data_IF_962979040582
#
_entry.id   IF_962979040582
#
_cell.length_a   1.000
_cell.length_b   1.000
_cell.length_c   1.000
_cell.angle_alpha   90.00
_cell.angle_beta   90.00
_cell.angle_gamma   90.00
#
_symmetry.space_group_name_H-M   'P 1'
#
loop_
_entity.id
_entity.type
_entity.pdbx_description
1 polymer ?
#
# COMPACT_ATOMS: atom_id res chain seq x y z
N UNK A 1 10.38 2.59 4.03
CA UNK A 1 10.76 1.41 3.16
C UNK A 1 10.33 0.34 4.08
N UNK A 2 11.09 -0.07 5.48
CA UNK A 2 10.53 -0.89 6.41
C UNK A 2 10.10 0.00 7.11
N UNK A 3 10.56 1.04 7.41
CA UNK A 3 10.58 2.20 8.96
C UNK A 3 8.90 2.46 8.46
N UNK A 4 8.23 2.70 7.76
CA UNK A 4 6.66 2.88 6.90
C UNK A 4 6.32 2.16 7.84
N UNK A 5 6.11 1.00 7.72
CA UNK A 5 5.38 -0.12 8.45
C UNK A 5 5.69 -0.67 9.49
N UNK A 6 6.65 -0.25 10.02
CA UNK A 6 6.80 -0.40 11.70
C UNK A 6 6.49 0.62 12.01
N UNK A 7 6.51 1.95 11.14
CA UNK A 7 5.99 3.38 12.15
C UNK A 7 4.62 3.59 12.33
N UNK A 8 3.98 2.30 10.88
CA UNK A 8 2.35 2.91 10.97
C UNK A 8 1.65 1.88 11.68
N UNK A 9 2.08 0.84 12.29
CA UNK A 9 1.57 -0.64 13.02
C UNK A 9 1.81 -0.13 14.12
N UNK A 10 3.07 0.78 14.38
CA UNK A 10 3.13 1.05 16.10
C UNK A 10 2.16 2.44 15.99
N UNK A 11 1.94 3.07 15.09
CA UNK A 11 1.04 4.33 15.53
C UNK A 11 -0.65 3.06 15.80
N UNK A 12 -0.92 2.82 15.54
CA UNK A 12 -2.26 1.98 15.12
C UNK A 12 -2.18 0.77 16.42
N UNK A 13 -1.26 0.27 17.00
CA UNK A 13 -1.10 -0.45 18.04
C UNK A 13 -1.03 0.18 18.99
N UNK A 14 -0.36 1.29 19.19
CA UNK A 14 -0.72 2.72 20.52
C UNK A 14 -2.11 2.93 20.41
N UNK A 15 -2.67 3.03 19.62
CA UNK A 15 -4.06 3.19 19.98
C UNK A 15 -4.89 2.45 19.68
N UNK A 16 -4.96 0.92 19.58
CA UNK A 16 -5.82 -0.08 19.24
C UNK A 16 -6.69 0.27 20.50
N UNK A 17 -7.20 1.00 21.46
CA UNK A 17 -7.91 1.10 22.48
C UNK A 17 -8.45 2.28 22.53
N UNK A 18 -8.00 3.23 22.13
CA UNK A 18 -8.18 4.78 21.23
C UNK A 18 -9.38 4.83 20.99
N UNK A 19 -9.39 4.03 19.70
CA UNK A 19 -10.94 4.33 18.67
C UNK A 19 -11.02 3.06 17.91
N UNK A 20 -11.74 2.72 17.54
CA UNK A 20 -12.65 1.91 16.55
C UNK A 20 -11.88 1.72 15.09
N UNK A 21 -10.97 2.25 14.79
CA UNK A 21 -10.90 2.99 13.29
C UNK A 21 -9.01 2.24 13.52
N UNK A 22 -8.31 3.04 14.70
CA UNK A 22 -7.44 2.29 15.39
C UNK A 22 -7.19 1.14 15.62
N UNK A 23 -8.27 0.13 16.21
CA UNK A 23 -8.61 -1.41 16.93
C UNK A 23 -8.57 -1.52 15.01
N UNK A 24 -9.38 -1.41 14.15
CA UNK A 24 -9.28 -2.31 13.17
C UNK A 24 -8.29 -2.33 12.04
N UNK A 25 -7.20 -1.39 12.40
CA UNK A 25 -6.06 -1.32 11.12
C UNK A 25 -4.81 -2.20 12.07
N UNK A 26 -4.95 -1.95 13.37
CA UNK A 26 -4.18 -2.09 14.32
C UNK A 26 -4.09 -4.19 13.75
N UNK A 27 -5.43 -4.50 14.25
CA UNK A 27 -6.05 -6.31 13.58
C UNK A 27 -5.52 -6.12 12.37
N UNK A 28 -5.58 -5.69 11.27
CA UNK A 28 -5.47 -5.64 9.72
C UNK A 28 -3.81 -6.47 9.79
N UNK A 29 -3.34 -5.10 10.40
CA UNK A 29 -1.88 -5.20 10.06
C UNK A 29 -1.10 -6.57 11.12
N UNK A 30 -1.53 -6.54 12.06
CA UNK A 30 -1.55 -7.98 12.87
C UNK A 30 -1.25 -9.57 12.23
N UNK A 31 -2.68 -9.09 11.30
CA UNK A 31 -2.90 -10.41 10.41
C UNK A 31 -2.46 -10.49 9.44
N UNK A 32 -1.75 -9.73 8.70
CA UNK A 32 -0.89 -9.61 7.64
C UNK A 32 0.74 -10.13 8.28
N UNK A 33 0.67 -9.63 9.33
CA UNK A 33 2.08 -10.15 9.83
C UNK A 33 2.30 -11.85 10.14
N UNK A 34 1.06 -12.29 10.03
CA UNK A 34 1.18 -13.84 10.39
C UNK A 34 1.53 -14.59 9.31
N UNK A 35 1.38 -13.75 7.94
CA UNK A 35 2.12 -14.35 6.78
C UNK A 35 3.18 -13.81 6.30
N UNK A 36 3.94 -13.55 6.94
CA UNK A 36 5.07 -12.16 6.28
C UNK A 36 6.62 -12.36 7.20
N UNK A 37 7.52 -12.36 6.51
CA UNK A 37 8.78 -11.94 6.96
C UNK A 37 8.87 -10.19 7.44
N UNK A 38 8.62 -9.19 8.09
CA UNK A 38 8.77 -7.55 7.89
C UNK A 38 10.36 -7.31 7.40
N UNK A 39 11.35 -8.21 7.76
CA UNK A 39 12.64 -7.98 7.56
C UNK A 39 12.92 -7.75 5.75
N UNK A 40 11.86 -8.89 5.03
CA UNK A 40 12.17 -8.63 3.68
C UNK A 40 11.31 -7.75 2.98
N UNK A 41 10.05 -6.92 3.94
CA UNK A 41 9.60 -5.97 2.97
C UNK A 41 10.73 -4.94 2.20
N UNK A 42 10.22 -4.87 0.98
CA UNK A 42 10.60 -3.89 0.17
C UNK A 42 10.35 -2.60 0.05
N UNK A 43 8.64 -2.63 0.04
CA UNK A 43 7.97 -1.28 0.30
C UNK A 43 6.55 -1.85 1.01
N UNK A 44 6.12 -0.31 1.34
CA UNK A 44 5.07 -0.46 2.20
C UNK A 44 4.38 0.67 1.79
N UNK A 45 2.54 0.26 1.39
CA UNK A 45 2.44 1.64 0.78
C UNK A 45 0.71 1.60 1.22
N UNK A 46 0.09 2.50 2.17
CA UNK A 46 -0.75 2.63 2.92
C UNK A 46 -2.02 3.14 2.28
N UNK A 47 -2.41 2.90 1.49
CA UNK A 47 -3.46 3.16 0.90
C UNK A 47 -4.47 3.61 1.24
N UNK A 48 -5.07 4.85 0.88
CA UNK A 48 -6.17 5.38 1.76
C UNK A 48 -6.34 5.95 3.53
N UNK A 49 -5.33 5.90 3.64
CA UNK A 49 -4.41 5.95 5.11
C UNK A 49 -5.30 7.14 5.96
N UNK A 50 -5.40 8.42 5.23
CA UNK A 50 -6.02 9.39 5.58
C UNK A 50 -7.22 9.66 4.65
N UNK A 51 -7.82 9.41 4.48
CA UNK A 51 -9.19 9.41 2.97
C UNK A 51 -10.02 8.78 4.25
N UNK A 52 -11.64 10.26 4.58
CA UNK A 52 -12.34 10.04 5.39
C UNK A 52 -13.34 8.54 5.05
N UNK A 53 -13.65 8.93 3.58
CA UNK A 53 -14.99 7.75 3.49
C UNK A 53 -14.35 6.79 2.69
N UNK A 54 -12.92 6.15 2.78
CA UNK A 54 -12.07 5.01 2.05
C UNK A 54 -11.44 4.21 3.47
N UNK A 55 -11.29 2.90 3.40
CA UNK A 55 -10.98 2.03 4.33
C UNK A 55 -9.89 2.09 3.68
N UNK A 56 -8.57 1.71 5.02
CA UNK A 56 -7.00 1.15 4.42
C UNK A 56 -6.79 0.35 3.63
N UNK A 57 -6.44 0.35 2.90
CA UNK A 57 -5.79 -0.73 2.14
C UNK A 57 -4.17 -1.26 2.07
N UNK A 58 -3.86 -1.97 2.25
CA UNK A 58 -2.40 -2.22 3.04
C UNK A 58 -1.29 -3.11 2.24
N UNK A 59 -0.64 -2.22 1.13
CA UNK A 59 -0.04 -3.13 0.06
C UNK A 59 1.52 -2.98 0.59
N UNK A 60 2.09 -4.25 1.03
CA UNK A 60 3.34 -4.80 1.38
C UNK A 60 3.64 -5.17 -0.22
N UNK A 61 5.04 -4.90 -0.71
CA UNK A 61 5.42 -5.52 -1.42
C UNK A 61 7.13 -5.74 -1.09
N UNK A 62 6.91 -7.02 -1.70
CA UNK A 62 8.47 -8.27 -1.73
C UNK A 62 9.11 -8.05 -3.46
N UNK A 63 10.16 -8.94 -3.05
CA UNK A 63 10.98 -8.98 -4.26
C UNK A 63 9.92 -9.54 -5.46
N UNK A 64 9.26 -10.83 -5.02
CA UNK A 64 8.31 -11.66 -6.35
C UNK A 64 7.01 -11.24 -6.47
N UNK A 65 6.56 -10.63 -5.23
CA UNK A 65 5.16 -10.12 -4.82
C UNK A 65 4.55 -9.00 -4.04
N UNK A 66 2.95 -8.56 -4.38
CA UNK A 66 2.76 -7.76 -3.56
C UNK A 66 1.51 -8.58 -2.82
N UNK A 67 1.22 -8.46 -1.60
CA UNK A 67 0.47 -8.65 -0.20
C UNK A 67 -0.47 -7.20 -0.64
N UNK A 68 -1.79 -7.64 -0.53
CA UNK A 68 -2.71 -6.84 0.15
C UNK A 68 -3.84 -7.16 0.83
N UNK A 69 -3.60 -6.30 1.85
CA UNK A 69 -4.67 -6.31 2.76
C UNK A 69 -5.65 -5.35 2.94
N UNK A 70 -6.79 -5.51 3.03
CA UNK A 70 -7.99 -4.95 2.97
C UNK A 70 -9.19 -5.48 4.32
N UNK A 71 -10.01 -4.64 4.53
CA UNK A 71 -11.06 -4.66 5.28
C UNK A 71 -12.51 -4.19 4.98
N UNK A 72 -13.44 -5.99 4.95
CA UNK A 72 -14.59 -5.99 4.21
C UNK A 72 -15.95 -5.37 5.36
N UNK A 73 -16.77 -5.17 5.06
CA UNK A 73 -17.96 -4.98 6.06
C UNK A 73 -18.41 -5.30 6.86
N UNK A 74 -17.84 -6.53 6.98
CA UNK A 74 -17.88 -7.27 8.45
C UNK A 74 -17.17 -7.62 8.95
N UNK A 75 -16.60 -6.63 9.43
CA UNK A 75 -14.59 -6.77 9.74
C UNK A 75 -13.63 -7.76 9.46
N UNK A 76 -14.14 -8.67 8.62
CA UNK A 76 -13.31 -9.57 7.86
C UNK A 76 -12.56 -8.84 7.63
N UNK A 77 -10.79 -9.91 7.17
CA UNK A 77 -10.14 -9.53 6.51
C UNK A 77 -9.74 -10.35 5.87
N UNK A 78 -9.52 -9.56 4.28
CA UNK A 78 -9.27 -10.48 3.38
C UNK A 78 -7.45 -10.12 2.70
N UNK A 79 -6.80 -11.10 2.84
CA UNK A 79 -5.28 -10.89 2.23
C UNK A 79 -5.25 -11.62 1.16
N UNK A 80 -4.64 -11.12 0.17
CA UNK A 80 -4.68 -11.59 -0.83
C UNK A 80 -2.95 -11.36 -1.12
N UNK A 81 -2.49 -11.92 -2.53
CA UNK A 81 -1.29 -12.24 -2.97
C UNK A 81 -1.17 -12.17 -4.49
N UNK A 82 -0.45 -11.31 -4.91
CA UNK A 82 -0.24 -10.68 -6.23
C UNK A 82 1.39 -10.79 -6.97
N UNK A 83 1.42 -11.92 -7.25
CA UNK A 83 2.82 -12.30 -8.19
C UNK A 83 3.02 -11.50 -8.92
N UNK A 84 4.22 -10.59 -8.68
CA UNK A 84 5.13 -10.00 -10.03
C UNK A 84 5.17 -10.80 -11.34
N UNK A 85 5.45 -11.94 -11.75
CA UNK A 85 5.72 -12.61 -12.58
C UNK A 85 4.12 -12.59 -13.25
N UNK A 86 2.87 -12.75 -12.76
CA UNK A 86 1.69 -12.36 -13.41
C UNK A 86 1.41 -10.88 -13.87
N UNK A 87 2.24 -9.97 -13.65
CA UNK A 87 2.06 -8.38 -13.92
C UNK A 87 2.16 -8.62 -15.29
N UNK A 88 1.13 -8.10 -16.42
CA UNK A 88 1.05 -7.63 -17.78
C UNK A 88 1.66 -6.41 -18.27
N UNK A 89 1.19 -5.28 -17.73
CA UNK A 89 1.35 -4.23 -18.21
C UNK A 89 1.33 -3.22 -16.40
N UNK A 90 2.51 -2.75 -16.87
CA UNK A 90 2.18 -1.37 -15.79
C UNK A 90 2.99 0.19 -16.42
N UNK A 91 2.40 0.87 -16.13
CA UNK A 91 2.52 2.83 -16.27
C UNK A 91 2.61 3.49 -15.41
N UNK A 92 3.32 4.74 -15.08
CA UNK A 92 3.03 5.83 -14.35
C UNK A 92 3.21 6.99 -15.25
N UNK A 93 2.03 7.83 -14.37
CA UNK A 93 1.84 8.70 -15.14
C UNK A 93 1.88 9.91 -14.14
N UNK A 94 2.45 11.11 -14.84
CA UNK A 94 2.87 12.37 -14.01
C UNK A 94 2.44 13.88 -14.27
N UNK A 95 2.31 14.83 -13.94
CA UNK A 95 2.31 16.07 -14.79
C UNK A 95 3.36 16.60 -15.18
N UNK A 96 3.36 17.52 -15.99
CA UNK A 96 4.26 18.14 -16.46
C UNK A 96 4.79 19.59 -15.82
N UNK A 97 4.04 19.82 -14.43
CA UNK A 97 4.11 20.98 -13.43
C UNK A 97 5.19 19.87 -12.82
N UNK A 98 5.33 21.22 -11.60
CA UNK A 98 6.53 20.96 -10.79
C UNK A 98 6.07 20.41 -9.17
N UNK A 99 4.56 20.50 -9.25
CA UNK A 99 4.19 19.57 -7.97
C UNK A 99 3.88 18.06 -8.47
N UNK A 100 4.79 17.71 -7.50
CA UNK A 100 5.12 16.01 -8.12
C UNK A 100 3.79 14.90 -7.32
N UNK A 101 3.44 15.24 -8.74
CA UNK A 101 1.93 14.05 -9.21
C UNK A 101 2.75 12.75 -9.50
N UNK A 102 2.40 11.67 -9.10
CA UNK A 102 2.47 10.42 -9.83
C UNK A 102 1.32 9.34 -9.52
N UNK A 103 0.59 8.89 -10.69
CA UNK A 103 0.14 8.33 -10.11
C UNK A 103 0.26 6.41 -11.11
N UNK A 104 0.38 5.14 -10.61
CA UNK A 104 1.00 3.95 -11.19
C UNK A 104 0.06 3.20 -11.31
N UNK A 105 -0.53 2.57 -12.96
CA UNK A 105 -1.28 1.57 -12.71
C UNK A 105 -0.76 0.36 -12.76
N UNK A 106 -0.85 -0.69 -12.26
CA UNK A 106 -0.50 -2.20 -12.53
C UNK A 106 -1.47 -2.84 -12.78
N UNK A 107 -1.14 -4.09 -14.00
CA UNK A 107 -2.32 -4.42 -14.63
C UNK A 107 -2.49 -6.36 -14.73
N UNK A 108 -2.35 -7.38 -13.94
CA UNK A 108 -2.51 -8.55 -13.83
C UNK A 108 -3.07 -9.26 -15.02
N UNK A 109 -2.64 -10.68 -14.80
CA UNK A 109 -3.11 -11.78 -16.31
C UNK A 109 -4.62 -11.54 -16.01
N UNK A 110 -4.87 -11.73 -14.10
CA UNK A 110 -6.29 -12.23 -13.68
C UNK A 110 -7.26 -10.42 -14.10
N UNK A 111 -7.31 -9.87 -15.03
CA UNK A 111 -7.48 -9.09 -15.47
C UNK A 111 -7.57 -7.72 -14.05
N UNK A 112 -7.06 -8.01 -13.21
CA UNK A 112 -6.78 -7.40 -11.72
C UNK A 112 -5.94 -5.96 -12.14
N UNK A 113 -6.56 -5.17 -11.84
CA UNK A 113 -5.72 -3.41 -12.12
C UNK A 113 -5.74 -2.99 -10.58
N UNK A 114 -4.47 -2.47 -9.77
CA UNK A 114 -4.35 -1.54 -8.86
C UNK A 114 -3.92 -0.37 -9.25
N UNK A 115 -4.48 0.25 -8.94
CA UNK A 115 -4.01 1.99 -9.36
C UNK A 115 -3.40 2.96 -7.53
N UNK A 116 -2.10 3.16 -7.89
CA UNK A 116 -1.57 4.13 -6.67
C UNK A 116 -1.78 5.49 -7.14
N UNK A 117 -2.34 6.32 -6.42
CA UNK A 117 -2.33 7.40 -6.65
C UNK A 117 -2.00 8.67 -5.56
N UNK A 118 -0.88 9.20 -5.97
CA UNK A 118 -0.12 10.23 -4.66
C UNK A 118 -0.93 11.39 -4.34
N UNK A 119 -2.04 11.25 -4.79
CA UNK A 119 -3.51 12.69 -4.17
C UNK A 119 -4.21 12.43 -3.80
N UNK A 120 -5.00 10.83 -4.30
CA UNK A 120 -6.00 10.42 -4.70
C UNK A 120 -6.20 9.54 -3.02
N UNK A 121 -4.81 9.10 -2.46
CA UNK A 121 -4.37 7.84 -1.59
C UNK A 121 -4.58 8.18 -0.29
N UNK A 122 -4.01 9.66 -0.08
CA UNK A 122 -3.67 10.07 0.49
C UNK A 122 -4.21 11.81 1.34
N UNK A 123 -3.76 12.25 2.30
CA UNK A 123 -3.93 13.75 2.28
C UNK A 123 -2.77 14.94 1.60
N UNK A 124 -2.95 15.92 1.55
CA UNK A 124 -1.96 16.93 1.26
C UNK A 124 -1.31 17.08 1.78
N UNK A 125 -0.73 16.82 2.98
CA UNK A 125 0.60 16.76 4.30
C UNK A 125 1.61 15.23 4.01
N UNK A 126 0.73 14.40 3.20
CA UNK A 126 1.45 12.91 3.15
C UNK A 126 1.13 12.56 1.56
N UNK A 127 1.41 13.78 0.36
CA UNK A 127 0.96 13.54 -1.05
C UNK A 127 2.51 12.48 -1.39
N UNK A 128 3.33 14.06 -1.22
CA UNK A 128 4.91 13.41 -1.38
C UNK A 128 5.07 12.54 -0.68
N UNK A 129 5.09 11.90 0.36
CA UNK A 129 5.65 10.47 0.90
C UNK A 129 4.73 9.25 -0.01
N UNK A 130 3.61 9.56 -0.12
CA UNK A 130 3.04 8.29 -1.43
C UNK A 130 3.47 8.20 -2.75
N UNK A 131 4.03 10.05 -3.52
CA UNK A 131 4.63 9.77 -4.40
C UNK A 131 6.15 9.50 -4.16
N UNK A 132 6.76 9.52 -3.57
CA UNK A 132 8.14 8.65 -3.00
C UNK A 132 8.03 7.50 -3.14
N UNK A 133 6.74 6.90 -2.49
CA UNK A 133 6.29 5.32 -2.61
C UNK A 133 6.05 4.78 -3.93
N UNK A 134 5.65 5.68 -4.94
CA UNK A 134 5.11 5.10 -6.12
C UNK A 134 6.49 4.84 -6.88
N UNK A 135 7.43 6.26 -6.80
CA UNK A 135 8.54 6.42 -7.21
C UNK A 135 9.27 5.03 -7.34
N UNK A 136 9.36 4.37 -6.12
CA UNK A 136 10.51 4.02 -5.92
C UNK A 136 9.81 2.25 -6.10
N UNK A 137 8.57 1.73 -5.85
CA UNK A 137 7.60 0.56 -6.39
C UNK A 137 7.89 1.09 -7.84
N UNK A 138 7.84 1.81 -9.08
CA UNK A 138 8.29 2.31 -10.12
C UNK A 138 10.00 1.19 -10.52
N UNK A 139 10.72 1.91 -9.71
CA UNK A 139 12.08 1.60 -9.66
C UNK A 139 12.12 0.12 -9.72
N UNK A 140 11.63 -0.42 -8.59
CA UNK A 140 11.27 -2.10 -7.98
C UNK A 140 10.64 -2.86 -9.26
N UNK A 141 9.82 -2.76 -10.18
CA UNK A 141 9.10 -3.22 -11.05
C UNK A 141 10.39 -3.32 -12.22
N UNK A 142 11.13 -1.96 -12.64
CA UNK A 142 11.98 -2.06 -13.66
C UNK A 142 12.59 -2.28 -13.47
N UNK A 143 13.32 -3.33 -12.08
CA UNK A 143 14.36 -4.14 -11.64
C UNK A 143 14.52 -5.25 -12.07
N UNK A 144 12.97 -5.60 -12.45
CA UNK A 144 12.50 -7.37 -12.05
C UNK A 144 12.18 -7.77 -13.19
N UNK A 145 12.40 -6.96 -14.40
CA UNK A 145 12.09 -7.12 -16.14
C UNK A 145 13.45 -6.64 -16.83
#
# INVERSE_FOLDING_TARGET
MKSDYVEIKGYFDGHRYSDNKSRKYSNMLCKIEEFIDVNTIKLFYPKNLFVDHKELEAYVVFEDKILRGRILQDTNIEITTLKLKNLTDFKCECTCNPEGFHRLTLKFENDEIIVFDSLEDTNDSWSHKFENQIKELFKLLIKSY
#
